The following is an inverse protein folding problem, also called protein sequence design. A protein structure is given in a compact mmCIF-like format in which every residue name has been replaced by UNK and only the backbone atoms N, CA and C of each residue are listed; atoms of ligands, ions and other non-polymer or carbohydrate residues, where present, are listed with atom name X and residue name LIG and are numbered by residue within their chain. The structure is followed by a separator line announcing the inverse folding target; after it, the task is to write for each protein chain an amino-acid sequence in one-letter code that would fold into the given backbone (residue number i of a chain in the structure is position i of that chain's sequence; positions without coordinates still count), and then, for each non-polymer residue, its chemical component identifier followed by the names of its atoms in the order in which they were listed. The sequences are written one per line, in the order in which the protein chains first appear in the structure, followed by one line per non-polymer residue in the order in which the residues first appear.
data_IF_079021713224
#
_entry.id   IF_079021713224
#
_cell.length_a   1.000
_cell.length_b   1.000
_cell.length_c   1.000
_cell.angle_alpha   90.00
_cell.angle_beta   90.00
_cell.angle_gamma   90.00
#
_symmetry.space_group_name_H-M   'P 1'
#
loop_
_entity.id
_entity.type
_entity.pdbx_description
1 polymer ?
#
# COMPACT_ATOMS: atom_id res chain seq x y z
N UNK A 1 -21.54 5.32 13.30
CA UNK A 1 -21.80 6.11 12.15
C UNK A 1 -23.47 5.25 11.42
N UNK A 2 -22.90 4.61 10.67
CA UNK A 2 -23.55 3.10 10.06
C UNK A 2 -25.72 2.78 11.34
N UNK A 3 -24.46 2.40 11.99
CA UNK A 3 -25.39 1.70 12.72
C UNK A 3 -26.57 3.01 13.49
N UNK A 4 -25.61 3.78 13.42
CA UNK A 4 -26.88 4.73 14.48
C UNK A 4 -27.39 5.44 13.23
N UNK A 5 -27.20 5.51 12.35
CA UNK A 5 -28.20 6.00 11.36
C UNK A 5 -29.48 5.03 10.63
N UNK A 6 -28.81 4.08 10.54
CA UNK A 6 -29.76 2.63 10.27
C UNK A 6 -30.84 2.86 11.39
N UNK A 7 -30.50 2.47 12.62
CA UNK A 7 -31.75 2.54 13.59
C UNK A 7 -32.68 3.56 13.70
N UNK A 8 -32.03 4.83 13.10
CA UNK A 8 -32.88 6.00 13.20
C UNK A 8 -33.80 6.29 12.02
N UNK A 9 -33.60 5.51 11.12
CA UNK A 9 -34.51 5.09 9.54
C UNK A 9 -35.10 4.28 9.87
N UNK A 10 -35.21 3.17 11.14
CA UNK A 10 -35.74 1.64 11.04
C UNK A 10 -35.17 0.85 10.10
N UNK A 11 -34.47 1.18 9.19
CA UNK A 11 -33.80 -0.18 8.16
C UNK A 11 -32.58 -1.13 9.18
N UNK A 12 -33.78 -2.23 9.05
CA UNK A 12 -32.80 -3.15 9.37
C UNK A 12 -32.13 -4.30 8.98
N UNK A 13 -30.37 -4.21 9.25
CA UNK A 13 -29.71 -4.46 8.50
C UNK A 13 -29.37 -6.31 9.24
N UNK A 14 -29.16 -7.26 7.56
CA UNK A 14 -29.47 -9.00 7.84
C UNK A 14 -27.99 -8.74 8.84
N UNK A 15 -28.13 -9.75 9.88
CA UNK A 15 -26.71 -9.87 10.57
C UNK A 15 -25.72 -10.61 9.23
N UNK A 16 -26.39 -11.39 8.95
CA UNK A 16 -26.16 -12.63 8.22
C UNK A 16 -25.03 -11.76 7.15
N UNK A 17 -25.84 -10.73 6.22
CA UNK A 17 -25.43 -10.22 5.01
C UNK A 17 -24.43 -9.34 5.31
N UNK A 18 -24.01 -8.39 7.17
CA UNK A 18 -23.13 -7.78 7.18
C UNK A 18 -21.82 -8.44 7.76
N UNK A 19 -22.28 -9.80 7.92
CA UNK A 19 -20.92 -10.59 8.39
C UNK A 19 -20.34 -10.68 7.16
N UNK A 20 -21.10 -11.06 5.99
CA UNK A 20 -20.63 -11.83 4.49
C UNK A 20 -19.72 -10.79 3.92
N UNK A 21 -20.86 -9.32 4.13
CA UNK A 21 -19.43 -7.97 3.29
C UNK A 21 -18.51 -7.68 4.25
N UNK A 22 -18.60 -7.82 5.29
CA UNK A 22 -16.79 -7.45 6.11
C UNK A 22 -16.12 -8.65 5.98
N UNK A 23 -16.73 -10.02 5.89
CA UNK A 23 -15.88 -10.73 5.85
C UNK A 23 -15.02 -11.07 3.71
N UNK A 24 -16.08 -10.45 2.84
CA UNK A 24 -16.21 -10.17 2.15
C UNK A 24 -14.76 -9.49 1.41
N UNK A 25 -15.23 -8.21 2.41
CA UNK A 25 -14.18 -6.72 2.18
C UNK A 25 -12.76 -6.99 2.96
N UNK A 26 -12.53 -7.81 3.52
CA UNK A 26 -11.44 -8.52 4.56
C UNK A 26 -10.81 -9.03 3.30
N UNK A 27 -11.19 -10.17 2.89
CA UNK A 27 -10.27 -11.19 1.53
C UNK A 27 -10.20 -9.90 0.23
N UNK A 28 -10.85 -8.63 -0.37
CA UNK A 28 -10.52 -8.02 -0.82
C UNK A 28 -8.96 -7.32 -0.29
N UNK A 29 -9.57 -6.66 0.77
CA UNK A 29 -8.51 -5.62 1.33
C UNK A 29 -6.86 -6.18 1.69
N UNK A 30 -6.81 -7.91 1.92
CA UNK A 30 -5.54 -8.42 1.77
C UNK A 30 -5.24 -8.73 0.69
N UNK A 31 -6.23 -9.55 -0.13
CA UNK A 31 -5.79 -9.73 -1.67
C UNK A 31 -5.27 -8.44 -2.51
N UNK A 32 -5.60 -7.61 -2.25
CA UNK A 32 -5.20 -5.92 -2.85
C UNK A 32 -3.59 -5.74 -2.53
N UNK A 33 -3.87 -5.60 -1.01
CA UNK A 33 -2.12 -6.03 -0.61
C UNK A 33 -1.33 -6.76 -0.98
N UNK A 34 -1.55 -8.03 -1.23
CA UNK A 34 -0.77 -9.19 -1.46
C UNK A 34 -0.41 -8.58 -3.10
N UNK A 35 -1.28 -8.84 -3.85
CA UNK A 35 -0.86 -8.15 -5.10
C UNK A 35 0.40 -6.53 -5.53
N UNK A 36 -0.02 -6.08 -4.59
CA UNK A 36 0.59 -4.88 -4.75
C UNK A 36 1.88 -4.82 -3.98
N UNK A 37 2.21 -5.58 -2.91
CA UNK A 37 3.59 -5.70 -2.15
C UNK A 37 4.65 -7.32 -2.92
N UNK A 38 3.70 -8.05 -3.08
CA UNK A 38 4.21 -9.45 -3.61
C UNK A 38 5.37 -9.23 -4.42
N UNK A 39 5.43 -8.80 -5.41
CA UNK A 39 6.32 -8.39 -6.58
C UNK A 39 7.89 -7.93 -5.82
N UNK A 40 7.76 -7.02 -5.14
CA UNK A 40 8.54 -6.07 -4.00
C UNK A 40 9.21 -7.26 -2.92
N UNK A 41 8.16 -8.03 -2.48
CA UNK A 41 8.80 -8.72 -1.46
C UNK A 41 9.79 -9.64 -1.31
N UNK A 42 10.03 -10.68 -2.51
CA UNK A 42 10.34 -11.66 -3.27
C UNK A 42 12.29 -10.76 -3.78
N UNK A 43 12.20 -10.18 -3.51
CA UNK A 43 13.67 -8.37 -4.08
C UNK A 43 13.92 -8.38 -2.90
N UNK A 44 13.54 -7.80 -2.24
CA UNK A 44 13.47 -7.13 -0.96
C UNK A 44 14.47 -8.13 -0.17
N UNK A 45 13.63 -9.51 -0.25
CA UNK A 45 14.47 -10.30 0.68
C UNK A 45 15.83 -10.77 0.23
N UNK A 46 16.18 -10.77 -0.73
CA UNK A 46 17.66 -10.79 -1.37
C UNK A 46 18.56 -9.63 -1.04
N UNK A 47 18.21 -8.51 -0.85
CA UNK A 47 19.20 -7.20 -0.22
C UNK A 47 19.36 -6.82 0.70
N UNK A 48 18.57 -6.77 1.53
CA UNK A 48 18.71 -6.36 3.02
C UNK A 48 17.60 -6.95 3.71
N UNK A 49 16.65 -7.05 3.59
CA UNK A 49 15.18 -7.81 3.70
C UNK A 49 15.30 -8.63 4.92
N UNK A 50 16.68 -9.56 5.37
CA UNK A 50 16.82 -10.73 6.44
C UNK A 50 16.90 -9.97 7.58
N UNK A 51 17.74 -8.64 7.55
CA UNK A 51 17.75 -7.93 8.87
C UNK A 51 16.58 -7.31 9.25
N UNK A 52 15.63 -6.89 8.25
CA UNK A 52 14.47 -5.54 8.21
C UNK A 52 13.30 -6.69 9.21
N UNK A 53 13.09 -7.66 7.95
CA UNK A 53 12.28 -8.57 8.12
C UNK A 53 12.83 -9.12 10.21
N UNK A 54 13.89 -9.35 10.09
CA UNK A 54 13.45 -9.76 11.53
C UNK A 54 13.93 -8.58 12.74
N UNK A 55 13.86 -7.18 12.30
CA UNK A 55 13.36 -6.54 13.48
C UNK A 55 11.92 -6.25 12.97
N UNK A 56 10.86 -6.08 12.11
CA UNK A 56 10.18 -6.61 12.26
C UNK A 56 9.23 -7.82 13.18
N UNK A 57 10.00 -9.61 12.81
CA UNK A 57 9.55 -10.03 13.74
C UNK A 57 9.70 -9.76 15.02
N UNK A 58 10.96 -9.13 15.24
CA UNK A 58 11.07 -8.90 16.88
C UNK A 58 10.36 -7.88 17.54
N UNK A 59 9.52 -6.58 16.78
CA UNK A 59 8.40 -5.93 16.98
C UNK A 59 7.21 -6.10 17.25
N UNK A 60 6.88 -7.56 16.32
CA UNK A 60 5.48 -8.53 16.48
C UNK A 60 5.69 -9.30 18.19
N UNK A 61 6.91 -9.59 18.23
CA UNK A 61 6.77 -10.91 19.27
C UNK A 61 7.11 -10.03 20.51
N UNK A 62 7.32 -8.55 20.54
CA UNK A 62 7.59 -7.77 21.81
C UNK A 62 6.47 -7.53 22.06
N UNK A 63 5.28 -7.20 21.32
CA UNK A 63 4.22 -6.58 21.06
C UNK A 63 3.19 -7.56 21.81
N UNK A 64 3.40 -9.21 21.06
CA UNK A 64 2.43 -9.71 21.61
C UNK A 64 2.84 -10.28 23.17
N UNK A 65 4.42 -10.17 23.09
CA UNK A 65 4.76 -10.51 24.52
C UNK A 65 4.33 -9.49 25.56
N UNK A 66 4.22 -8.16 25.28
CA UNK A 66 4.05 -7.26 26.49
C UNK A 66 2.53 -7.68 26.45
N UNK A 67 1.49 -7.63 25.60
CA UNK A 67 0.07 -7.57 25.66
C UNK A 67 -0.10 -9.16 26.50
N UNK A 68 0.67 -10.13 26.46
CA UNK A 68 0.13 -11.56 27.12
C UNK A 68 0.41 -11.17 28.84
N UNK A 69 1.71 -10.24 28.67
CA UNK A 69 1.76 -9.79 30.43
C UNK A 69 0.60 -8.98 30.64
N UNK A 70 0.34 -8.00 30.07
CA UNK A 70 -0.65 -7.22 30.38
C UNK A 70 -2.16 -7.75 30.66
N UNK A 71 -2.37 -8.63 29.88
CA UNK A 71 -3.65 -10.23 29.77
C UNK A 71 -3.31 -10.52 31.52
N UNK A 72 -2.37 -11.36 31.78
CA UNK A 72 -2.07 -11.76 32.72
C UNK A 72 -2.27 -10.53 33.99
N UNK A 73 -1.92 -9.78 34.04
CA UNK A 73 -1.38 -8.73 35.26
C UNK A 73 -2.91 -8.11 35.45
N UNK A 74 -3.32 -7.63 35.22
CA UNK A 74 -4.78 -6.21 34.74
C UNK A 74 -6.15 -7.24 34.66
N UNK A 75 -6.00 -8.81 34.81
CA UNK A 75 -7.14 -9.64 34.48
C UNK A 75 -8.01 -8.99 33.42
N UNK A 76 -8.11 -8.91 32.11
CA UNK A 76 -8.71 -7.95 30.90
C UNK A 76 -9.10 -9.01 30.26
N UNK A 77 -11.08 -8.97 29.92
CA UNK A 77 -10.97 -10.77 29.48
C UNK A 77 -9.83 -10.78 27.85
N UNK A 78 -9.65 -11.64 27.29
CA UNK A 78 -8.85 -12.45 26.12
C UNK A 78 -9.39 -11.44 24.64
N UNK A 79 -10.80 -11.22 24.69
CA UNK A 79 -11.49 -10.90 23.54
C UNK A 79 -11.15 -9.12 23.19
N UNK A 80 -11.18 -8.56 24.75
CA UNK A 80 -10.62 -7.10 24.99
C UNK A 80 -9.61 -7.20 24.55
N UNK A 81 -8.68 -8.21 25.29
CA UNK A 81 -6.76 -7.52 25.22
C UNK A 81 -6.68 -7.95 23.47
N UNK A 82 -7.25 -9.31 22.91
CA UNK A 82 -7.01 -9.35 21.33
C UNK A 82 -7.48 -7.85 20.65
N UNK A 83 -8.34 -7.37 20.89
CA UNK A 83 -9.14 -6.24 20.22
C UNK A 83 -7.98 -5.06 19.96
N UNK A 84 -7.65 -5.01 21.82
CA UNK A 84 -6.47 -3.73 22.16
C UNK A 84 -5.30 -4.17 21.14
N UNK A 85 -4.90 -5.40 21.05
CA UNK A 85 -3.15 -5.49 20.42
C UNK A 85 -3.57 -4.99 18.94
N UNK A 86 -4.67 -5.85 18.77
CA UNK A 86 -4.94 -5.40 16.83
C UNK A 86 -5.22 -4.33 16.88
N UNK A 87 -5.80 -3.50 17.79
CA UNK A 87 -5.79 -1.90 17.15
C UNK A 87 -4.83 -1.15 17.32
N UNK A 88 -3.66 -1.68 18.19
CA UNK A 88 -3.00 -0.66 18.86
C UNK A 88 -1.56 -1.22 17.69
N UNK A 89 -1.79 -2.23 17.18
CA UNK A 89 -0.69 -2.26 16.02
C UNK A 89 -1.11 -1.72 14.48
N UNK A 90 -2.58 -1.36 14.43
CA UNK A 90 -3.47 -1.17 13.30
C UNK A 90 -3.65 -2.23 12.64
N UNK A 91 -3.45 -3.37 12.83
CA UNK A 91 -3.80 -4.92 12.20
C UNK A 91 -4.76 -5.09 11.95
N UNK A 92 -5.64 -4.54 10.99
CA UNK A 92 -7.18 -4.99 10.75
C UNK A 92 -7.40 -7.09 10.35
N UNK A 93 -6.11 -7.31 9.48
CA UNK A 93 -6.25 -8.93 9.47
C UNK A 93 -6.28 -9.49 10.66
N UNK A 94 -5.48 -8.84 11.73
CA UNK A 94 -5.34 -9.80 13.15
C UNK A 94 -6.82 -9.55 13.68
N UNK A 95 -7.67 -8.90 13.50
CA UNK A 95 -8.85 -8.24 14.43
C UNK A 95 -9.77 -9.84 13.58
N UNK A 96 -9.79 -9.68 12.14
CA UNK A 96 -10.55 -11.21 11.62
C UNK A 96 -10.08 -12.23 11.80
N UNK A 97 -8.94 -12.41 11.99
CA UNK A 97 -8.41 -13.52 12.03
C UNK A 97 -8.44 -14.08 14.21
N UNK A 98 -8.79 -13.31 14.77
CA UNK A 98 -9.08 -13.34 16.29
C UNK A 98 -10.50 -13.18 16.53
N UNK A 99 -10.95 -12.72 15.81
CA UNK A 99 -12.80 -13.46 15.58
C UNK A 99 -12.79 -14.09 15.31
N UNK A 100 -12.31 -15.24 14.68
CA UNK A 100 -12.90 -16.38 13.51
C UNK A 100 -12.35 -17.47 14.81
N UNK A 101 -11.07 -17.18 15.67
CA UNK A 101 -10.60 -18.20 16.55
C UNK A 101 -11.34 -17.91 17.94
N UNK A 102 -12.57 -16.97 18.26
CA UNK A 102 -13.28 -16.46 19.18
C UNK A 102 -14.28 -17.98 18.89
N UNK A 103 -14.64 -17.38 17.89
CA UNK A 103 -15.95 -17.77 17.30
C UNK A 103 -15.73 -19.51 16.77
N UNK A 104 -14.62 -19.86 16.83
CA UNK A 104 -14.44 -21.55 16.99
C UNK A 104 -14.10 -22.12 18.21
N UNK A 105 -14.01 -21.49 19.41
CA UNK A 105 -13.71 -21.33 20.63
C UNK A 105 -15.46 -21.42 21.13
N UNK A 106 -16.39 -21.70 20.65
CA UNK A 106 -17.60 -20.94 20.61
C UNK A 106 -17.80 -20.07 21.79
N UNK A 107 -16.95 -18.65 21.46
CA UNK A 107 -17.50 -17.52 22.05
C UNK A 107 -17.59 -16.08 20.87
N UNK A 108 -18.45 -16.97 20.25
CA UNK A 108 -19.24 -16.19 19.32
C UNK A 108 -19.52 -14.57 19.82
N UNK A 109 -20.39 -14.92 21.14
CA UNK A 109 -21.06 -13.54 21.36
C UNK A 109 -19.68 -12.51 22.03
N UNK A 110 -18.32 -12.88 22.41
CA UNK A 110 -17.55 -11.66 22.78
C UNK A 110 -16.99 -11.46 21.50
N UNK A 111 -16.93 -11.86 20.29
CA UNK A 111 -16.08 -10.87 18.88
C UNK A 111 -16.79 -9.64 19.00
N UNK A 112 -18.31 -9.33 19.42
CA UNK A 112 -18.28 -8.06 19.27
C UNK A 112 -17.85 -7.18 20.06
N UNK A 113 -17.39 -7.80 21.40
CA UNK A 113 -16.14 -7.00 22.54
C UNK A 113 -14.68 -6.37 21.81
N UNK A 114 -14.15 -7.41 21.31
CA UNK A 114 -13.01 -7.90 20.46
C UNK A 114 -13.26 -6.32 19.47
N UNK A 115 -14.10 -6.05 18.45
CA UNK A 115 -14.40 -4.85 17.82
C UNK A 115 -14.55 -4.12 18.27
N UNK A 116 -15.61 -3.61 19.58
CA UNK A 116 -15.15 -2.19 20.16
C UNK A 116 -14.24 -2.31 20.41
N UNK A 117 -13.07 -3.20 21.53
CA UNK A 117 -12.08 -2.81 21.71
C UNK A 117 -10.90 -1.81 21.12
N UNK A 118 -10.87 -3.14 19.61
CA UNK A 118 -10.04 -2.63 18.52
C UNK A 118 -10.26 -0.93 18.23
N UNK A 119 -11.39 -0.78 17.91
CA UNK A 119 -12.33 0.48 17.26
C UNK A 119 -11.14 1.82 18.11
N UNK A 120 -11.66 1.20 19.94
CA UNK A 120 -11.09 2.65 20.70
C UNK A 120 -9.35 2.60 20.71
N UNK A 121 -8.77 1.48 20.56
CA UNK A 121 -7.32 1.32 20.55
C UNK A 121 -6.71 1.87 19.14
N UNK A 122 -7.01 1.60 18.13
CA UNK A 122 -6.80 1.98 16.80
C UNK A 122 -6.22 3.62 16.70
N UNK A 123 -7.24 4.56 17.12
CA UNK A 123 -6.73 6.08 17.08
C UNK A 123 -5.28 5.98 17.81
N UNK A 124 -5.05 6.09 19.05
CA UNK A 124 -4.31 5.78 19.96
C UNK A 124 -2.87 4.87 19.09
N UNK A 125 -3.27 3.59 18.85
CA UNK A 125 -2.05 3.37 17.60
C UNK A 125 -1.56 4.24 16.62
N UNK A 126 -2.39 4.57 15.85
CA UNK A 126 -1.99 5.37 14.90
C UNK A 126 -1.03 6.57 15.79
N UNK A 127 -1.82 7.60 16.97
CA UNK A 127 -1.00 8.24 17.11
C UNK A 127 0.37 7.97 17.92
N UNK A 128 0.22 6.56 18.59
CA UNK A 128 1.73 6.16 18.99
C UNK A 128 2.23 6.00 17.90
N UNK A 129 2.27 5.30 16.83
CA UNK A 129 3.24 5.21 15.59
C UNK A 129 3.93 6.91 15.23
N UNK A 130 2.91 7.44 14.88
CA UNK A 130 3.42 8.99 14.86
C UNK A 130 4.70 9.54 15.36
N UNK A 131 4.19 9.65 16.91
CA UNK A 131 4.29 10.31 18.29
C UNK A 131 6.43 9.53 17.98
N UNK A 132 6.33 8.10 18.08
CA UNK A 132 7.43 7.37 18.19
C UNK A 132 8.61 7.72 16.94
N UNK A 133 8.20 8.04 15.58
CA UNK A 133 8.75 7.95 14.53
C UNK A 133 9.04 9.45 14.99
N UNK A 134 8.27 10.44 15.28
CA UNK A 134 8.63 11.60 15.95
C UNK A 134 9.69 11.73 16.80
N UNK A 135 9.83 10.91 18.53
CA UNK A 135 10.59 10.96 19.34
C UNK A 135 11.69 10.41 18.63
N UNK A 136 11.39 9.70 17.68
CA UNK A 136 13.07 8.79 16.78
C UNK A 136 13.98 9.74 16.32
N UNK A 137 13.28 10.41 15.61
CA UNK A 137 13.78 11.60 14.74
C UNK A 137 14.33 12.48 15.72
N UNK A 138 13.70 12.87 16.82
CA UNK A 138 14.17 14.03 17.94
C UNK A 138 15.42 13.34 18.64
N UNK A 139 15.65 12.40 19.23
CA UNK A 139 16.57 11.49 19.77
C UNK A 139 17.74 11.08 19.07
N UNK A 140 17.62 10.75 17.47
CA UNK A 140 18.90 10.21 16.82
C UNK A 140 19.48 11.44 16.13
N UNK A 141 19.08 13.02 16.08
CA UNK A 141 18.83 14.25 15.18
C UNK A 141 18.58 13.41 13.84
N UNK A 142 17.73 13.04 13.45
CA UNK A 142 18.15 12.20 12.06
C UNK A 142 17.42 13.70 10.79
N UNK A 143 17.89 13.75 10.04
CA UNK A 143 18.04 14.59 8.55
C UNK A 143 17.37 13.92 7.45
N UNK A 144 16.17 14.25 7.55
CA UNK A 144 15.54 13.73 6.32
C UNK A 144 15.94 13.38 4.70
N UNK A 145 16.24 14.96 4.57
CA UNK A 145 17.02 14.70 3.28
C UNK A 145 17.93 13.97 2.99
N UNK A 146 19.06 14.83 4.34
CA UNK A 146 20.01 13.45 4.02
C UNK A 146 20.07 12.07 3.85
N UNK A 147 19.22 11.30 4.98
CA UNK A 147 18.95 9.93 4.87
C UNK A 147 18.20 9.60 3.42
N UNK A 148 16.96 10.86 2.98
CA UNK A 148 16.40 9.83 1.47
C UNK A 148 17.39 10.24 0.53
N UNK A 149 18.41 10.96 0.60
CA UNK A 149 19.73 11.19 -0.88
C UNK A 149 20.71 9.64 -0.03
N UNK A 150 21.19 9.64 1.20
CA UNK A 150 21.45 8.45 0.63
C UNK A 150 20.63 6.91 0.78
N UNK A 151 19.50 6.79 1.17
CA UNK A 151 18.74 5.86 0.87
C UNK A 151 18.41 5.82 -0.89
N UNK A 152 18.52 6.99 -1.77
CA UNK A 152 18.15 6.78 -2.94
C UNK A 152 19.59 6.18 -3.58
N UNK A 153 20.89 6.62 -3.55
CA UNK A 153 21.96 6.35 -3.67
C UNK A 153 22.04 4.35 -3.15
N UNK A 154 21.59 4.00 -2.31
CA UNK A 154 22.13 2.65 -1.55
C UNK A 154 21.28 1.88 -2.51
N UNK A 155 20.22 2.33 -2.52
CA UNK A 155 19.33 1.34 -3.09
C UNK A 155 19.04 1.14 -4.54
N UNK A 156 20.09 1.56 -5.21
CA UNK A 156 20.85 1.88 -6.67
C UNK A 156 19.41 2.04 -7.71
N UNK A 157 18.60 2.70 -7.14
CA UNK A 157 17.67 3.61 -8.12
C UNK A 157 18.60 4.48 -9.05
N UNK A 158 20.03 4.03 -10.08
CA UNK A 158 20.33 4.18 -10.66
C UNK A 158 19.41 3.65 -12.10
N UNK A 159 18.02 3.60 -11.60
CA UNK A 159 16.98 3.87 -12.45
C UNK A 159 16.89 5.43 -12.88
N UNK A 160 17.92 6.22 -13.45
CA UNK A 160 17.75 7.59 -14.07
C UNK A 160 16.58 7.98 -13.75
N UNK A 161 15.90 9.02 -13.07
CA UNK A 161 14.38 9.01 -12.63
C UNK A 161 14.03 9.63 -14.21
N UNK A 162 12.86 8.87 -14.79
CA UNK A 162 12.64 8.38 -16.11
C UNK A 162 12.16 10.17 -16.69
N UNK A 163 13.13 11.03 -16.94
CA UNK A 163 12.86 12.31 -17.35
C UNK A 163 12.02 12.30 -18.20
N UNK A 164 10.69 13.17 -18.53
CA UNK A 164 10.04 13.36 -19.85
C UNK A 164 10.67 14.26 -20.26
N UNK A 165 11.28 13.83 -21.41
CA UNK A 165 11.65 15.09 -22.43
C UNK A 165 10.50 14.98 -23.59
N UNK A 166 10.50 16.19 -24.18
CA UNK A 166 9.59 16.51 -25.53
C UNK A 166 10.03 16.75 -26.71
N UNK A 167 10.06 15.86 -27.05
CA UNK A 167 11.34 16.20 -28.55
C UNK A 167 10.64 16.11 -30.18
N UNK A 168 10.91 17.59 -30.73
CA UNK A 168 10.46 17.59 -31.70
C UNK A 168 11.41 17.11 -33.07
N UNK A 169 10.55 15.75 -34.25
CA UNK A 169 11.13 15.08 -35.00
C UNK A 169 11.21 16.12 -36.00
N UNK A 170 12.48 16.19 -36.23
CA UNK A 170 12.72 17.24 -37.89
C UNK A 170 13.22 16.72 -38.98
N UNK A 171 13.50 14.98 -38.52
CA UNK A 171 14.17 14.19 -39.73
C UNK A 171 13.15 13.79 -40.60
N UNK A 172 12.97 14.42 -41.93
CA UNK A 172 12.23 13.82 -42.53
C UNK A 172 12.52 11.95 -43.59
N UNK A 173 13.82 11.72 -42.96
CA UNK A 173 13.54 10.41 -43.24
C UNK A 173 13.29 9.71 -42.39
N UNK A 174 12.38 9.71 -41.31
CA UNK A 174 11.80 8.81 -40.57
C UNK A 174 10.13 8.71 -41.07
N UNK A 175 9.68 9.83 -42.53
CA UNK A 175 8.33 9.18 -42.80
C UNK A 175 8.37 8.11 -43.15
N UNK A 176 7.40 7.41 -43.09
CA UNK A 176 6.63 6.14 -43.08
C UNK A 176 7.18 5.01 -42.58
N UNK A 177 8.19 5.24 -41.38
CA UNK A 177 8.73 4.12 -40.74
C UNK A 177 8.28 3.80 -39.62
N UNK A 178 7.54 2.46 -39.01
CA UNK A 178 7.17 2.83 -37.78
C UNK A 178 8.08 2.71 -36.72
N UNK A 179 7.30 3.51 -35.40
CA UNK A 179 7.75 3.83 -34.13
C UNK A 179 8.84 3.30 -33.44
N UNK A 180 8.68 1.47 -33.35
CA UNK A 180 9.64 0.86 -32.85
C UNK A 180 10.59 0.22 -33.95
N UNK A 181 10.52 1.05 -35.42
CA UNK A 181 11.90 0.80 -36.18
C UNK A 181 12.45 1.88 -35.74
N UNK A 182 12.70 2.73 -35.36
CA UNK A 182 13.37 4.52 -34.94
C UNK A 182 14.63 3.43 -33.93
N UNK A 183 15.73 4.18 -34.81
CA UNK A 183 17.11 3.87 -33.92
C UNK A 183 16.58 4.69 -32.45
N UNK A 184 17.05 3.82 -31.13
CA UNK A 184 16.69 4.48 -29.68
C UNK A 184 15.43 4.06 -29.21
N UNK A 185 14.45 3.65 -30.23
CA UNK A 185 13.14 3.11 -29.96
C UNK A 185 13.18 1.44 -29.49
N UNK A 186 14.14 1.02 -30.35
CA UNK A 186 14.07 -0.49 -29.82
C UNK A 186 14.59 -0.96 -28.96
N UNK A 187 15.54 0.03 -27.72
CA UNK A 187 15.89 0.13 -26.77
C UNK A 187 14.93 0.00 -25.63
N UNK A 188 14.98 -0.67 -24.35
CA UNK A 188 14.44 -0.49 -23.04
C UNK A 188 14.09 0.58 -22.85
N UNK A 189 15.29 1.74 -22.82
CA UNK A 189 15.67 3.12 -22.41
C UNK A 189 14.68 4.46 -22.60
N UNK A 190 14.13 4.42 -23.73
CA UNK A 190 13.17 5.22 -24.22
C UNK A 190 11.73 4.55 -24.57
N UNK A 191 10.81 5.39 -23.99
CA UNK A 191 9.49 4.66 -24.24
C UNK A 191 8.67 6.39 -24.81
N UNK A 192 8.34 5.91 -25.70
CA UNK A 192 7.07 7.30 -26.40
C UNK A 192 5.41 7.32 -26.00
N UNK A 193 5.71 7.84 -24.76
CA UNK A 193 4.30 8.14 -23.84
C UNK A 193 3.08 8.49 -24.66
N UNK A 194 3.79 10.02 -25.54
CA UNK A 194 2.60 10.59 -26.66
C UNK A 194 3.35 11.12 -27.53
N UNK A 195 2.26 10.89 -28.53
CA UNK A 195 3.00 11.87 -30.02
C UNK A 195 1.52 12.66 -30.15
N UNK A 196 2.23 13.88 -30.31
CA UNK A 196 1.68 15.02 -31.32
C UNK A 196 1.41 15.84 -32.18
N UNK A 197 0.84 15.48 -32.92
CA UNK A 197 0.53 16.31 -34.57
C UNK A 197 -0.44 17.36 -34.34
N UNK A 198 0.34 18.69 -34.85
CA UNK A 198 -0.96 19.56 -34.31
C UNK A 198 -1.29 19.73 -33.18
N UNK A 199 -2.72 19.65 -33.22
CA UNK A 199 -3.73 19.69 -31.77
C UNK A 199 -3.94 18.71 -31.29
N UNK A 200 -3.71 17.33 -32.00
CA UNK A 200 -3.66 15.74 -31.64
C UNK A 200 -2.89 15.34 -30.89
N UNK A 201 -2.92 14.96 -30.04
CA UNK A 201 -2.37 13.88 -28.89
C UNK A 201 -2.82 12.71 -28.60
N UNK A 202 -1.51 11.84 -29.41
CA UNK A 202 -2.18 10.28 -28.98
C UNK A 202 -1.09 9.31 -28.48
N UNK A 203 -1.62 8.82 -27.61
CA UNK A 203 -0.71 7.23 -27.19
C UNK A 203 -0.63 6.46 -28.06
N UNK A 204 1.12 6.57 -28.60
CA UNK A 204 1.61 5.34 -29.69
C UNK A 204 1.17 4.05 -29.52
N UNK A 205 0.99 3.33 -30.50
CA UNK A 205 0.64 1.86 -29.86
C UNK A 205 1.95 1.46 -30.90
N UNK A 206 2.63 0.04 -30.82
CA UNK A 206 3.62 -0.80 -31.39
C UNK A 206 3.61 -0.79 -32.80
N UNK A 207 2.63 -0.19 -33.39
CA UNK A 207 1.96 -0.52 -34.94
C UNK A 207 2.08 0.63 -35.61
N UNK A 208 2.12 2.01 -34.91
CA UNK A 208 1.86 3.40 -34.91
C UNK A 208 3.07 3.47 -36.12
N UNK A 209 2.72 3.72 -37.45
CA UNK A 209 3.59 4.75 -38.32
C UNK A 209 3.34 5.57 -38.20
N UNK A 210 4.91 6.06 -38.29
CA UNK A 210 5.49 7.64 -37.94
C UNK A 210 5.35 8.72 -39.33
N UNK A 211 4.27 9.30 -39.77
CA UNK A 211 4.31 10.01 -40.85
C UNK A 211 4.74 11.22 -40.20
N UNK A 212 5.22 12.58 -41.49
CA UNK A 212 5.82 13.79 -41.33
C UNK A 212 4.52 14.22 -40.98
N UNK A 213 4.77 15.30 -40.05
CA UNK A 213 3.53 16.55 -40.23
C UNK A 213 3.37 17.22 -41.82
N UNK A 214 2.50 17.08 -42.30
CA UNK A 214 2.27 17.51 -43.42
C UNK A 214 1.90 19.52 -43.63
N UNK A 215 3.08 20.04 -44.26
CA UNK A 215 3.18 21.46 -44.45
C UNK A 215 1.57 22.09 -44.27
N UNK A 216 0.49 21.67 -43.73
CA UNK A 216 -0.58 22.22 -43.43
C UNK A 216 -0.72 22.40 -42.57
N UNK A 217 -0.02 21.61 -41.23
CA UNK A 217 -0.14 21.10 -39.96
C UNK A 217 0.82 22.30 -38.93
N UNK A 218 1.33 23.29 -39.89
CA UNK A 218 2.29 24.10 -38.81
C UNK A 218 1.77 25.88 -39.33
N UNK A 219 0.29 25.58 -39.65
CA UNK A 219 -0.55 26.98 -39.01
C UNK A 219 -1.15 26.96 -37.86
#
# INVERSE_FOLDING_TARGET
FVAHFTTQYGIKLDSHTLHFVQEFGLILFVYTIGIQVGPGFFASLRKSGLTLNGLGILIVALGALVTTLIYKLVDIPLDVTLGIYSGAVTNTPSLGAGQQILSELGMSQTTSNMGMAYAMAYPFGICGILLSMWLIRLFFKIKVDEEAANFEKETGNDKEALKSLSLRVTNTNLNGIHLIEIPGFDDEDVVCSRLKRGELVIVPKACLLYTSPSPRDTR
#
